data_IF_191553263711
#
_entry.id   IF_191553263711
#
_cell.length_a   1.000
_cell.length_b   1.000
_cell.length_c   1.000
_cell.angle_alpha   90.00
_cell.angle_beta   90.00
_cell.angle_gamma   90.00
#
_symmetry.space_group_name_H-M   'P 1'
#
loop_
_entity.id
_entity.type
_entity.pdbx_description
1 polymer ?
#
# COMPACT_ATOMS: atom_id res chain seq x y z
N UNK A 1 -13.44 19.93 -12.78
CA UNK A 1 -13.66 18.34 -12.49
C UNK A 1 -15.16 18.34 -11.99
N UNK A 2 -15.23 20.05 -11.20
CA UNK A 2 -16.78 20.00 -10.84
C UNK A 2 -17.74 20.28 -12.03
N UNK A 3 -17.07 20.99 -12.94
CA UNK A 3 -18.49 21.04 -13.92
C UNK A 3 -19.13 19.67 -14.49
N UNK A 4 -18.35 18.29 -14.38
CA UNK A 4 -18.57 17.32 -15.24
C UNK A 4 -19.57 16.49 -13.73
N UNK A 5 -19.86 17.07 -12.56
CA UNK A 5 -20.93 16.34 -11.58
C UNK A 5 -21.70 17.54 -11.47
N UNK A 6 -22.43 18.12 -12.78
CA UNK A 6 -23.98 19.08 -12.74
C UNK A 6 -23.65 19.97 -11.58
N UNK A 7 -22.89 20.24 -11.01
CA UNK A 7 -23.01 21.50 -9.86
C UNK A 7 -23.51 23.04 -10.67
N UNK A 8 -24.30 23.31 -9.88
CA UNK A 8 -24.63 25.30 -10.83
C UNK A 8 -23.95 26.02 -9.96
N UNK A 9 -23.25 27.07 -10.56
CA UNK A 9 -22.79 28.03 -10.25
C UNK A 9 -22.52 28.37 -8.18
N UNK A 10 -24.03 28.44 -7.95
CA UNK A 10 -24.09 28.64 -6.37
C UNK A 10 -23.55 27.58 -5.69
N UNK A 11 -24.25 26.26 -6.36
CA UNK A 11 -23.39 24.89 -5.57
C UNK A 11 -21.82 24.87 -5.67
N UNK A 12 -21.14 25.48 -6.50
CA UNK A 12 -20.20 25.66 -6.67
C UNK A 12 -19.63 26.56 -6.14
N UNK A 13 -19.81 27.59 -5.86
CA UNK A 13 -19.48 28.52 -4.54
C UNK A 13 -19.57 28.04 -3.04
N UNK A 14 -21.02 27.62 -2.66
CA UNK A 14 -20.91 26.52 -1.53
C UNK A 14 -19.84 25.39 -1.28
N UNK A 15 -19.93 24.66 -1.77
CA UNK A 15 -18.84 24.04 -2.23
C UNK A 15 -17.50 24.32 -1.59
N UNK A 16 -16.69 25.23 -2.34
CA UNK A 16 -15.99 26.22 -2.15
C UNK A 16 -15.75 27.23 -0.78
N UNK A 17 -17.05 27.48 -0.27
CA UNK A 17 -17.23 27.96 1.29
C UNK A 17 -17.23 26.93 2.10
N UNK A 18 -17.22 25.29 2.25
CA UNK A 18 -17.70 24.66 2.90
C UNK A 18 -16.26 24.32 3.16
N UNK A 19 -15.20 24.39 1.76
CA UNK A 19 -13.68 23.83 1.79
C UNK A 19 -12.57 24.79 2.88
N UNK A 20 -12.84 26.18 2.53
CA UNK A 20 -12.81 27.10 3.01
C UNK A 20 -12.59 27.60 4.28
N UNK A 21 -13.98 27.12 5.11
CA UNK A 21 -14.44 26.79 6.60
C UNK A 21 -13.84 25.40 7.13
N UNK A 22 -14.08 24.52 6.55
CA UNK A 22 -13.17 23.28 6.90
C UNK A 22 -11.16 23.51 7.59
N UNK A 23 -10.63 24.01 6.63
CA UNK A 23 -9.53 24.74 6.47
C UNK A 23 -9.10 25.49 7.68
N UNK A 24 -10.27 26.46 7.55
CA UNK A 24 -9.78 27.09 8.91
C UNK A 24 -10.33 26.62 10.08
N UNK A 25 -10.90 25.68 10.31
CA UNK A 25 -11.66 24.41 11.10
C UNK A 25 -10.65 24.41 12.30
N UNK A 26 -10.59 24.04 13.22
CA UNK A 26 -9.79 23.21 14.27
C UNK A 26 -10.68 21.95 14.77
N UNK A 27 -11.38 21.61 14.26
CA UNK A 27 -12.29 20.67 14.83
C UNK A 27 -11.35 19.00 14.00
N UNK A 28 -12.19 18.33 14.34
CA UNK A 28 -11.92 16.82 13.48
C UNK A 28 -12.84 16.96 12.18
N UNK A 29 -12.36 16.15 11.05
CA UNK A 29 -13.18 16.38 9.82
C UNK A 29 -14.63 15.71 10.15
N UNK A 30 -14.94 15.15 10.74
CA UNK A 30 -16.25 14.29 11.33
C UNK A 30 -17.17 15.73 12.23
N UNK A 31 -16.38 16.03 13.11
CA UNK A 31 -17.24 16.97 14.00
C UNK A 31 -17.40 18.35 13.17
N UNK A 32 -16.54 18.65 11.94
CA UNK A 32 -16.94 19.99 11.02
C UNK A 32 -18.20 19.39 10.20
N UNK A 33 -18.10 18.60 9.70
CA UNK A 33 -19.04 17.55 8.52
C UNK A 33 -20.34 17.55 9.43
N UNK A 34 -20.48 17.24 11.14
CA UNK A 34 -21.79 17.39 11.87
C UNK A 34 -22.20 19.05 11.37
N UNK A 35 -21.38 19.97 11.60
CA UNK A 35 -22.08 21.36 11.72
C UNK A 35 -22.61 21.46 10.63
N UNK A 36 -22.32 21.09 9.70
CA UNK A 36 -22.63 21.46 8.27
C UNK A 36 -24.46 21.32 8.31
N UNK A 37 -25.28 21.74 7.50
CA UNK A 37 -26.50 22.43 6.92
C UNK A 37 -26.64 20.94 6.59
N UNK A 38 -27.94 20.50 6.60
CA UNK A 38 -28.48 19.66 5.14
C UNK A 38 -28.46 19.89 3.90
N UNK A 39 -27.95 21.02 3.58
CA UNK A 39 -28.08 21.66 2.13
C UNK A 39 -26.62 21.85 1.83
N UNK A 40 -25.49 21.81 2.63
CA UNK A 40 -24.38 21.90 2.76
C UNK A 40 -23.99 20.73 2.41
N UNK A 41 -24.25 19.67 3.09
CA UNK A 41 -24.31 17.89 3.16
C UNK A 41 -24.78 17.85 1.92
N UNK A 42 -25.63 17.87 1.29
CA UNK A 42 -25.78 17.97 -0.21
C UNK A 42 -25.27 17.87 -1.42
N UNK A 43 -24.89 19.33 -1.21
CA UNK A 43 -23.66 20.25 -2.23
C UNK A 43 -22.58 18.91 -1.82
N UNK A 44 -22.00 19.03 -0.44
CA UNK A 44 -20.69 17.57 -0.24
C UNK A 44 -20.83 16.80 -0.61
N UNK A 45 -22.11 15.94 -0.83
CA UNK A 45 -22.86 14.26 -1.58
C UNK A 45 -22.25 14.41 -3.20
N UNK A 46 -23.12 15.59 -3.64
CA UNK A 46 -23.02 16.02 -5.26
C UNK A 46 -21.15 16.30 -5.53
N UNK A 47 -20.83 16.96 -5.24
CA UNK A 47 -19.83 17.14 -5.39
C UNK A 47 -18.86 16.29 -5.03
N UNK A 48 -18.29 15.13 -4.45
CA UNK A 48 -18.36 13.74 -4.77
C UNK A 48 -18.54 13.23 -5.36
N UNK A 49 -20.03 12.96 -6.08
CA UNK A 49 -20.45 11.93 -7.03
C UNK A 49 -21.03 11.21 -5.93
N UNK A 50 -20.86 11.15 -4.77
CA UNK A 50 -21.80 9.65 -3.60
C UNK A 50 -23.59 9.26 -4.26
N UNK A 51 -23.53 8.29 -4.34
CA UNK A 51 -24.62 7.60 -4.76
C UNK A 51 -25.92 7.80 -3.75
N UNK A 52 -25.02 7.25 -1.85
CA UNK A 52 -25.46 7.38 -0.86
C UNK A 52 -25.77 8.76 -0.09
N UNK A 53 -26.31 9.12 1.28
CA UNK A 53 -26.56 10.02 1.54
C UNK A 53 -24.92 9.90 2.69
N UNK A 54 -24.43 10.64 2.81
CA UNK A 54 -23.33 10.56 3.58
C UNK A 54 -23.82 10.67 5.27
N UNK A 55 -23.56 8.68 5.84
CA UNK A 55 -23.64 8.83 7.31
C UNK A 55 -22.16 9.00 8.47
N UNK A 56 -22.13 10.50 8.47
CA UNK A 56 -21.21 10.33 8.82
C UNK A 56 -20.56 9.49 10.47
N UNK A 57 -21.32 9.37 10.61
CA UNK A 57 -20.99 8.16 12.00
C UNK A 57 -20.50 7.30 11.54
N UNK A 58 -20.66 6.10 10.48
CA UNK A 58 -19.69 5.36 10.12
C UNK A 58 -18.70 5.17 8.86
N UNK A 59 -18.32 6.98 8.58
CA UNK A 59 -16.79 6.74 8.13
C UNK A 59 -15.78 6.56 9.17
N UNK A 60 -14.70 6.90 7.94
CA UNK A 60 -13.31 6.43 8.69
C UNK A 60 -13.21 7.83 8.81
N UNK A 61 -11.84 8.50 9.57
CA UNK A 61 -11.07 9.57 9.87
C UNK A 61 -11.23 9.76 8.28
N UNK A 62 -10.23 9.35 7.67
CA UNK A 62 -10.06 9.33 6.12
C UNK A 62 -11.25 9.71 5.11
N UNK A 63 -12.33 8.72 5.12
CA UNK A 63 -13.45 9.18 4.48
C UNK A 63 -14.13 10.55 4.26
N UNK A 64 -14.01 10.98 5.93
CA UNK A 64 -14.50 12.08 6.56
C UNK A 64 -13.33 13.35 6.11
N UNK A 65 -11.80 13.20 5.99
CA UNK A 65 -11.35 14.21 5.56
C UNK A 65 -10.72 14.28 4.18
N UNK A 66 -11.21 12.99 3.25
CA UNK A 66 -10.67 13.20 1.81
C UNK A 66 -12.69 13.68 1.11
N UNK A 67 -13.82 14.00 1.89
CA UNK A 67 -14.80 14.43 1.71
C UNK A 67 -14.83 16.31 1.78
N UNK A 68 -14.07 16.96 2.77
CA UNK A 68 -13.15 17.82 2.91
C UNK A 68 -12.07 18.63 2.12
N UNK A 69 -12.04 17.56 0.92
CA UNK A 69 -10.81 18.28 -0.08
C UNK A 69 -11.77 18.43 -1.35
N UNK A 70 -10.90 19.26 -2.22
CA UNK A 70 -11.17 19.23 -3.91
C UNK A 70 -11.29 17.87 -4.37
N UNK A 71 -12.54 17.24 -4.88
CA UNK A 71 -12.78 15.91 -5.63
C UNK A 71 -11.50 15.71 -6.74
N UNK A 72 -10.26 15.92 -6.62
CA UNK A 72 -9.33 15.27 -7.14
C UNK A 72 -8.23 14.02 -6.62
N UNK A 73 -8.22 13.42 -7.24
CA UNK A 73 -7.42 12.49 -6.96
C UNK A 73 -6.03 12.51 -6.40
N UNK A 74 -5.36 13.77 -6.82
CA UNK A 74 -3.82 14.11 -6.18
C UNK A 74 -4.19 14.34 -5.13
N UNK A 75 -4.73 14.98 -4.43
CA UNK A 75 -5.20 15.74 -3.17
C UNK A 75 -5.88 14.98 -2.05
N UNK A 76 -6.04 14.05 -2.68
CA UNK A 76 -6.78 13.12 -1.43
C UNK A 76 -5.56 12.44 -0.38
N UNK A 77 -5.82 12.01 0.55
CA UNK A 77 -5.43 10.73 1.32
C UNK A 77 -5.58 9.98 1.88
N UNK A 78 -4.72 9.02 2.15
CA UNK A 78 -4.53 7.47 2.25
C UNK A 78 -4.00 7.50 4.28
N UNK A 79 -4.86 7.58 4.79
CA UNK A 79 -4.15 7.70 6.18
C UNK A 79 -3.84 6.23 7.07
N UNK A 80 -4.68 5.52 6.66
CA UNK A 80 -3.50 3.83 6.68
C UNK A 80 -2.79 3.19 5.72
N UNK A 81 -2.33 4.12 4.88
CA UNK A 81 -1.41 3.72 4.01
C UNK A 81 -1.68 2.24 3.90
N UNK A 82 -2.80 1.50 3.43
CA UNK A 82 -3.66 0.65 2.73
C UNK A 82 -3.45 0.53 1.41
N UNK A 83 -3.15 1.32 0.51
CA UNK A 83 -3.20 1.67 -0.61
C UNK A 83 -4.70 1.64 -1.65
N UNK A 84 -5.57 2.28 -0.70
CA UNK A 84 -6.75 2.52 -0.93
C UNK A 84 -7.66 4.06 -0.44
N UNK A 85 -8.11 4.63 -0.89
CA UNK A 85 -9.05 6.02 -0.44
C UNK A 85 -10.06 5.71 -0.30
N UNK A 86 -10.82 6.06 0.80
CA UNK A 86 -12.06 5.92 1.59
C UNK A 86 -12.34 7.65 0.89
N UNK A 87 -13.38 8.01 0.23
CA UNK A 87 -14.16 9.03 0.01
C UNK A 87 -15.73 8.86 0.64
N UNK A 88 -16.17 9.29 1.78
CA UNK A 88 -17.26 9.08 2.51
C UNK A 88 -17.24 7.33 2.92
N UNK A 89 -17.77 6.54 2.51
CA UNK A 89 -17.73 5.14 2.47
C UNK A 89 -17.27 4.51 1.40
N UNK A 90 -17.38 5.52 0.20
CA UNK A 90 -16.61 4.92 -1.10
C UNK A 90 -15.15 4.84 -0.85
N UNK A 91 -14.85 3.58 -1.38
CA UNK A 91 -13.58 2.99 -1.25
C UNK A 91 -12.45 3.01 -2.66
N UNK A 92 -11.83 3.60 -3.31
CA UNK A 92 -10.94 3.34 -4.85
C UNK A 92 -9.56 2.93 -4.47
N UNK A 93 -9.70 2.44 -5.24
CA UNK A 93 -8.06 1.95 -5.41
C UNK A 93 -7.54 2.64 -6.42
N UNK A 94 -6.78 2.94 -6.81
CA UNK A 94 -5.41 3.96 -7.34
C UNK A 94 -3.51 3.60 -7.05
N UNK A 95 -3.52 3.63 -8.36
CA UNK A 95 -1.69 3.54 -8.07
C UNK A 95 -1.08 4.47 -8.60
N UNK A 96 0.47 4.91 -7.91
CA UNK A 96 0.65 4.79 -7.16
C UNK A 96 -0.40 5.42 -5.95
N UNK A 97 -0.85 4.94 -4.72
CA UNK A 97 -2.03 5.76 -4.14
C UNK A 97 -1.23 7.45 -3.22
N UNK A 98 -2.20 8.04 -2.94
CA UNK A 98 -1.80 9.40 -3.03
C UNK A 98 -0.60 9.88 -2.31
N UNK A 99 -0.02 9.39 -0.98
CA UNK A 99 0.95 8.98 -0.56
C UNK A 99 1.94 8.75 -1.11
N UNK A 100 2.01 7.77 -2.18
CA UNK A 100 3.60 8.08 -2.51
C UNK A 100 4.20 8.68 -3.29
N UNK A 101 5.85 9.00 -3.36
CA UNK A 101 6.61 10.01 -3.47
C UNK A 101 6.55 10.50 -4.98
N UNK A 102 6.50 11.62 -5.35
CA UNK A 102 6.18 11.71 -6.65
C UNK A 102 6.77 11.37 -7.90
N UNK A 103 8.46 10.99 -7.49
CA UNK A 103 8.85 10.31 -8.53
C UNK A 103 8.23 9.05 -8.69
N UNK A 104 7.73 8.42 -7.84
CA UNK A 104 7.08 7.00 -8.32
C UNK A 104 5.48 7.36 -9.39
N UNK A 105 4.95 8.52 -8.59
CA UNK A 105 3.79 8.64 -9.49
C UNK A 105 3.99 9.16 -10.79
N UNK A 106 5.33 10.11 -11.07
CA UNK A 106 5.43 10.70 -12.51
C UNK A 106 5.79 9.36 -13.02
N UNK A 107 6.92 8.19 -12.41
CA UNK A 107 7.39 7.27 -13.53
C UNK A 107 6.02 6.14 -13.97
N UNK A 108 4.93 6.18 -12.77
CA UNK A 108 3.76 5.47 -13.15
C UNK A 108 3.12 6.36 -14.45
N UNK A 109 3.03 7.66 -14.61
CA UNK A 109 2.24 8.51 -15.49
C UNK A 109 3.19 8.44 -16.86
N UNK A 110 4.64 8.44 -17.09
CA UNK A 110 4.81 8.23 -18.17
C UNK A 110 5.10 6.35 -18.67
N UNK A 111 4.78 5.80 -17.35
CA UNK A 111 4.81 4.12 -17.97
C UNK A 111 3.13 3.56 -18.61
N UNK A 112 2.49 4.36 -18.05
CA UNK A 112 0.82 4.23 -18.51
C UNK A 112 0.73 5.18 -19.90
N UNK A 113 1.57 6.10 -20.14
CA UNK A 113 1.09 6.92 -21.27
C UNK A 113 0.49 6.09 -22.53
N UNK A 114 -0.73 6.96 -22.84
CA UNK A 114 -1.27 6.34 -23.83
C UNK A 114 -2.34 5.64 -23.93
N UNK A 115 -2.68 4.68 -22.81
CA UNK A 115 -3.24 3.39 -22.47
C UNK A 115 -4.58 4.39 -22.34
N UNK A 116 -5.50 3.45 -22.67
CA UNK A 116 -6.89 3.96 -22.41
C UNK A 116 -7.60 3.79 -20.73
N UNK A 117 -8.62 4.44 -20.37
CA UNK A 117 -8.93 4.19 -18.76
C UNK A 117 -8.86 2.78 -18.29
N UNK A 118 -9.28 1.78 -19.15
CA UNK A 118 -10.00 0.31 -18.37
C UNK A 118 -8.40 -0.44 -18.48
N UNK A 119 -7.57 -0.19 -19.33
CA UNK A 119 -6.36 -0.91 -19.64
C UNK A 119 -5.56 -0.34 -18.10
N UNK A 120 -5.41 1.09 -18.13
CA UNK A 120 -4.72 1.81 -17.20
C UNK A 120 -5.52 1.30 -15.46
N UNK A 121 -6.90 0.93 -15.52
CA UNK A 121 -7.77 0.58 -14.23
C UNK A 121 -7.01 -0.96 -13.98
N UNK A 122 -6.89 -1.67 -14.73
CA UNK A 122 -7.12 -3.23 -15.10
C UNK A 122 -5.08 -3.09 -14.22
N UNK A 123 -4.00 -2.38 -14.50
CA UNK A 123 -2.93 -2.45 -14.37
C UNK A 123 -2.73 -1.49 -12.82
N UNK A 124 -3.52 -0.54 -12.43
CA UNK A 124 -3.63 0.21 -11.17
C UNK A 124 -4.14 -0.82 -10.39
N UNK A 125 -5.28 -1.78 -10.48
CA UNK A 125 -5.80 -2.80 -9.55
C UNK A 125 -4.39 -4.00 -9.68
N UNK A 126 -3.47 -4.43 -10.72
CA UNK A 126 -2.65 -5.38 -10.35
C UNK A 126 -1.66 -4.88 -9.60
N UNK A 127 -1.30 -3.45 -9.62
CA UNK A 127 0.09 -2.98 -9.10
C UNK A 127 -0.88 -2.88 -7.38
N UNK A 128 -1.84 -2.47 -7.28
CA UNK A 128 -2.06 -2.25 -5.72
C UNK A 128 -1.97 -3.68 -5.05
N UNK A 129 -2.49 -5.01 -5.98
CA UNK A 129 -2.53 -6.44 -5.21
C UNK A 129 -1.53 -6.70 -5.18
N UNK A 130 -0.52 -6.48 -5.90
CA UNK A 130 0.83 -6.56 -5.69
C UNK A 130 1.78 -6.20 -4.38
N UNK A 131 1.50 -4.66 -4.49
CA UNK A 131 1.80 -4.23 -3.33
C UNK A 131 1.38 -4.47 -2.09
N UNK A 132 0.05 -4.12 -1.51
CA UNK A 132 -1.05 -4.53 -0.92
C UNK A 132 -1.84 -6.21 -0.14
N UNK A 133 -1.72 -6.64 -1.56
CA UNK A 133 -2.58 -8.11 -1.34
C UNK A 133 -4.00 -7.72 -2.06
N UNK A 134 -4.70 -8.57 -1.66
CA UNK A 134 -6.44 -8.50 -1.37
C UNK A 134 -6.76 -8.57 -0.70
N UNK A 135 -7.30 -7.55 0.25
CA UNK A 135 -8.33 -7.82 1.42
C UNK A 135 -9.15 -9.07 1.29
N UNK A 136 -9.82 -9.78 1.76
CA UNK A 136 -10.77 -10.74 1.72
C UNK A 136 -10.98 -11.61 3.64
N UNK A 137 -12.17 -10.94 3.85
CA UNK A 137 -12.94 -11.36 4.97
C UNK A 137 -12.33 -12.77 5.49
N UNK A 138 -12.15 -12.82 6.94
CA UNK A 138 -11.21 -14.22 7.16
C UNK A 138 -10.36 -14.49 6.55
N UNK A 139 -9.69 -13.91 5.24
CA UNK A 139 -8.30 -14.20 5.54
C UNK A 139 -7.00 -12.98 5.28
N UNK A 140 -6.20 -13.68 6.05
CA UNK A 140 -4.86 -12.81 6.64
C UNK A 140 -4.46 -12.08 4.73
N UNK A 141 -4.45 -10.84 5.03
CA UNK A 141 -4.00 -10.00 3.59
C UNK A 141 -2.59 -10.39 3.60
N UNK A 142 -1.60 -10.19 2.18
CA UNK A 142 -0.69 -9.37 2.41
C UNK A 142 -0.28 -8.00 2.81
N UNK A 143 0.60 -7.94 4.66
CA UNK A 143 1.45 -6.66 4.97
C UNK A 143 2.12 -6.05 4.08
N UNK A 144 1.86 -4.83 4.22
CA UNK A 144 2.63 -4.21 3.25
C UNK A 144 3.87 -3.39 4.24
N UNK A 145 4.85 -3.50 2.79
CA UNK A 145 6.04 -2.84 3.47
C UNK A 145 5.82 -1.25 4.62
N UNK A 146 6.35 -0.73 5.61
CA UNK A 146 6.03 0.07 5.71
C UNK A 146 6.68 1.44 4.31
N UNK A 147 5.92 2.28 4.63
CA UNK A 147 5.65 3.37 3.40
C UNK A 147 6.78 3.91 2.94
N UNK A 148 8.23 4.27 4.42
CA UNK A 148 9.54 4.43 3.65
C UNK A 148 10.66 3.30 3.05
N UNK A 149 9.85 2.46 3.51
CA UNK A 149 10.84 1.00 2.65
C UNK A 149 10.32 0.57 1.60
N UNK A 150 8.90 0.34 1.60
CA UNK A 150 8.13 0.44 0.28
C UNK A 150 8.12 1.52 -1.02
N UNK A 151 8.54 2.47 -0.92
CA UNK A 151 8.91 3.45 -1.57
C UNK A 151 10.39 3.94 -1.60
N UNK A 152 11.51 2.85 -1.03
CA UNK A 152 12.36 3.16 -1.39
C UNK A 152 13.45 2.11 -2.21
N UNK A 153 14.43 3.03 -3.14
CA UNK A 153 14.59 2.18 -3.80
C UNK A 153 14.99 0.39 -3.44
N UNK A 154 14.78 0.03 -2.62
CA UNK A 154 15.13 -1.33 -2.73
C UNK A 154 13.89 -2.12 -2.35
N UNK A 155 12.63 -1.39 -2.69
CA UNK A 155 10.99 -1.59 -2.05
C UNK A 155 10.80 -1.64 -3.67
N UNK A 156 11.18 -1.07 -4.56
CA UNK A 156 10.89 -0.86 -5.59
C UNK A 156 11.31 -1.83 -6.63
N UNK A 157 12.85 -1.73 -6.33
CA UNK A 157 13.27 -2.74 -7.06
C UNK A 157 13.16 -4.46 -6.61
N UNK A 158 12.24 -4.60 -5.34
CA UNK A 158 11.34 -5.82 -5.45
C UNK A 158 9.99 -5.72 -5.90
N UNK A 159 9.16 -4.48 -6.11
CA UNK A 159 7.90 -4.53 -6.53
C UNK A 159 8.12 -5.11 -8.01
N UNK A 160 8.99 -4.34 -8.97
CA UNK A 160 9.59 -4.57 -10.13
C UNK A 160 10.07 -6.54 -10.66
N UNK A 161 10.79 -6.64 -9.84
CA UNK A 161 11.53 -7.82 -9.60
C UNK A 161 10.10 -9.03 -9.73
N UNK A 162 8.78 -8.53 -8.12
CA UNK A 162 8.07 -9.11 -8.37
C UNK A 162 6.95 -9.06 -9.49
N UNK A 163 6.79 -8.05 -10.46
CA UNK A 163 5.98 -7.81 -11.31
C UNK A 163 6.53 -8.70 -12.76
N UNK A 164 7.45 -8.64 -12.99
CA UNK A 164 8.41 -9.50 -14.04
C UNK A 164 8.34 -11.11 -13.40
N UNK A 165 8.06 -11.89 -12.12
CA UNK A 165 7.71 -13.22 -11.71
C UNK A 165 6.31 -13.27 -12.07
N UNK A 166 5.94 -12.35 -11.24
CA UNK A 166 4.20 -12.48 -11.68
C UNK A 166 4.11 -12.95 -13.67
N UNK A 167 4.26 -11.85 -14.29
CA UNK A 167 4.56 -11.69 -15.94
C UNK A 167 5.12 -13.51 -16.19
N UNK A 168 6.45 -13.92 -16.17
CA UNK A 168 6.44 -15.03 -16.31
C UNK A 168 6.07 -16.41 -16.02
N UNK A 169 5.65 -16.09 -14.75
CA UNK A 169 4.44 -17.45 -14.13
C UNK A 169 3.43 -17.16 -15.12
N UNK A 170 2.47 -16.11 -15.64
CA UNK A 170 0.67 -16.55 -16.70
C UNK A 170 1.69 -16.67 -17.74
N UNK A 171 2.87 -16.02 -17.86
CA UNK A 171 3.14 -16.36 -19.59
C UNK A 171 3.44 -17.88 -19.58
N UNK A 172 3.94 -18.63 -18.38
CA UNK A 172 4.17 -20.19 -18.60
C UNK A 172 2.76 -21.00 -18.26
N UNK A 173 2.17 -20.24 -18.18
CA UNK A 173 0.65 -20.85 -17.68
C UNK A 173 -0.43 -20.97 -19.17
N UNK A 174 -0.36 -19.67 -19.97
CA UNK A 174 -1.20 -19.26 -20.70
C UNK A 174 0.07 -19.12 -22.28
N UNK A 175 0.83 -18.56 -22.53
CA UNK A 175 1.50 -18.23 -23.34
C UNK A 175 1.85 -17.11 -23.76
N UNK A 176 2.96 -16.13 -24.71
CA UNK A 176 2.63 -14.73 -24.86
C UNK A 176 1.83 -14.23 -25.57
N UNK A 177 0.50 -13.17 -25.01
CA UNK A 177 -0.23 -12.96 -25.03
C UNK A 177 0.08 -11.20 -25.66
N UNK A 178 -1.06 -10.63 -26.11
CA UNK A 178 -0.74 -8.94 -26.55
C UNK A 178 -0.82 -8.60 -25.09
N UNK A 179 -1.84 -9.27 -24.10
CA UNK A 179 -1.86 -8.31 -23.11
C UNK A 179 -0.60 -8.42 -22.11
N UNK A 180 -0.07 -9.67 -22.45
CA UNK A 180 1.90 -10.48 -21.60
C UNK A 180 2.53 -8.84 -22.23
N UNK A 181 2.34 -8.96 -23.74
CA UNK A 181 3.91 -7.60 -24.01
C UNK A 181 3.23 -6.60 -23.62
N UNK A 182 2.22 -6.08 -23.41
CA UNK A 182 1.67 -4.89 -23.07
C UNK A 182 1.87 -4.13 -21.72
N UNK A 183 2.11 -5.45 -20.92
CA UNK A 183 2.38 -5.50 -19.05
C UNK A 183 3.46 -5.21 -19.22
N UNK A 184 4.28 -6.31 -20.02
CA UNK A 184 5.57 -5.86 -20.18
C UNK A 184 6.78 -4.88 -20.48
N UNK A 185 5.90 -3.85 -21.30
CA UNK A 185 5.80 -2.41 -21.57
C UNK A 185 6.19 -1.81 -20.77
N UNK A 186 5.05 -1.99 -19.89
CA UNK A 186 4.71 -0.99 -18.90
C UNK A 186 5.64 -1.13 -17.36
N UNK A 187 5.93 -2.64 -17.37
CA UNK A 187 6.72 -3.08 -16.29
C UNK A 187 8.30 -1.86 -17.11
N UNK A 188 9.04 -2.44 -18.08
CA UNK A 188 9.80 -1.66 -18.45
C UNK A 188 10.08 -0.29 -18.33
N UNK A 189 9.13 0.54 -18.87
CA UNK A 189 8.99 1.75 -18.91
C UNK A 189 8.87 2.54 -17.32
N UNK A 190 8.10 1.54 -16.58
CA UNK A 190 8.08 2.42 -15.17
C UNK A 190 9.39 2.07 -14.54
N UNK A 191 10.24 0.99 -14.62
CA UNK A 191 11.66 0.70 -13.83
C UNK A 191 12.52 1.84 -14.38
N UNK A 192 12.66 2.10 -16.49
CA UNK A 192 12.87 3.22 -16.50
C UNK A 192 12.72 4.50 -15.99
N UNK A 193 11.57 4.79 -15.56
CA UNK A 193 11.59 6.10 -15.39
C UNK A 193 12.03 6.16 -13.37
N UNK A 194 11.69 5.14 -12.93
CA UNK A 194 12.08 4.99 -11.97
C UNK A 194 13.73 5.17 -11.17
N UNK A 195 14.71 5.19 -12.43
CA UNK A 195 16.02 5.62 -12.47
C UNK A 195 16.56 4.36 -11.47
N UNK A 196 15.74 3.37 -11.25
CA UNK A 196 16.52 2.54 -10.55
C UNK A 196 18.22 2.14 -11.24
N UNK A 197 19.45 1.65 -10.63
CA UNK A 197 20.63 1.11 -10.97
C UNK A 197 20.32 -0.69 -11.63
N UNK A 198 20.80 -0.51 -12.98
CA UNK A 198 20.55 -1.91 -13.62
C UNK A 198 21.34 -2.59 -12.39
N UNK A 199 20.83 -4.13 -12.77
CA UNK A 199 20.95 -5.07 -11.51
C UNK A 199 22.09 -6.02 -11.77
N UNK A 200 23.09 -4.91 -11.52
CA UNK A 200 24.63 -5.73 -11.92
C UNK A 200 24.99 -6.96 -10.70
N UNK A 201 24.85 -8.63 -10.92
CA UNK A 201 25.36 -9.39 -10.52
C UNK A 201 26.52 -9.00 -9.08
N UNK A 202 25.64 -9.71 -7.60
CA UNK A 202 25.97 -9.45 -6.49
C UNK A 202 27.67 -9.62 -6.40
N UNK A 203 28.86 -8.27 -7.07
CA UNK A 203 29.63 -8.52 -6.63
C UNK A 203 30.02 -7.79 -5.13
N UNK A 204 30.17 -8.20 -4.28
CA UNK A 204 30.40 -7.85 -2.85
C UNK A 204 32.02 -6.81 -2.81
N UNK A 205 31.80 -5.47 -2.60
CA UNK A 205 32.43 -5.04 -1.62
C UNK A 205 31.77 -3.88 -0.76
N UNK A 206 32.03 -4.15 0.29
CA UNK A 206 31.79 -3.44 1.12
C UNK A 206 32.68 -1.64 1.65
N UNK A 207 32.01 -0.47 1.78
CA UNK A 207 32.20 0.02 2.49
C UNK A 207 31.53 1.84 2.27
N UNK A 208 30.63 2.03 3.48
CA UNK A 208 30.66 3.09 4.27
C UNK A 208 29.34 2.60 5.26
N UNK A 209 29.80 3.24 6.85
CA UNK A 209 28.94 3.06 7.82
C UNK A 209 28.28 4.36 7.57
N UNK A 210 26.82 4.41 8.02
CA UNK A 210 25.76 5.44 8.55
C UNK A 210 25.27 6.01 7.84
N UNK A 211 23.75 5.59 7.28
CA UNK A 211 22.69 5.88 7.23
C UNK A 211 21.33 4.81 7.11
N UNK A 212 20.96 3.80 8.58
CA UNK A 212 19.85 3.71 8.43
C UNK A 212 19.23 2.89 7.19
N UNK A 213 18.96 1.33 8.04
CA UNK A 213 18.58 0.19 7.31
C UNK A 213 19.68 -0.26 6.55
N UNK A 214 20.84 -1.21 6.43
CA UNK A 214 21.48 -1.89 5.29
C UNK A 214 20.58 -2.44 4.68
N UNK A 215 21.16 -2.58 3.29
CA UNK A 215 20.76 -3.23 2.20
C UNK A 215 20.38 -4.30 2.70
N UNK A 216 21.26 -5.20 3.49
CA UNK A 216 20.69 -6.47 3.74
C UNK A 216 19.39 -6.64 4.52
N UNK A 217 19.09 -6.02 5.25
CA UNK A 217 18.19 -5.81 6.44
C UNK A 217 16.81 -5.46 5.24
N UNK A 218 16.60 -4.55 4.87
CA UNK A 218 15.76 -4.45 3.51
C UNK A 218 15.48 -5.40 2.40
N UNK A 219 16.49 -6.21 2.22
CA UNK A 219 16.74 -7.15 1.19
C UNK A 219 16.00 -8.67 1.96
N UNK A 220 16.33 -8.73 3.28
CA UNK A 220 15.18 -9.51 3.89
C UNK A 220 13.79 -9.04 4.64
N UNK A 221 14.05 -8.45 4.75
CA UNK A 221 12.30 -7.71 4.98
C UNK A 221 11.06 -7.91 3.56
N UNK A 222 11.87 -7.67 2.45
CA UNK A 222 11.35 -7.87 1.31
C UNK A 222 11.11 -9.16 0.97
N UNK A 223 12.21 -10.14 1.34
CA UNK A 223 12.08 -11.82 1.16
C UNK A 223 10.67 -11.88 2.27
N UNK A 224 11.05 -11.60 3.46
CA UNK A 224 9.97 -11.65 4.08
C UNK A 224 8.55 -11.02 3.86
N UNK A 225 8.37 -10.45 3.65
CA UNK A 225 6.93 -10.09 2.85
C UNK A 225 6.37 -10.61 1.84
N UNK A 226 7.19 -10.95 0.89
CA UNK A 226 6.99 -11.21 -0.16
C UNK A 226 6.18 -13.12 0.42
N UNK A 227 7.16 -13.50 1.24
CA UNK A 227 6.81 -15.08 1.87
C UNK A 227 5.74 -14.85 2.72
N UNK A 228 4.99 -13.62 3.26
CA UNK A 228 4.12 -13.63 4.13
C UNK A 228 4.53 -13.79 5.76
N UNK A 229 5.83 -14.05 5.16
CA UNK A 229 6.37 -14.56 7.04
C UNK A 229 6.50 -13.01 7.91
N UNK A 230 5.22 -12.67 8.56
CA UNK A 230 5.12 -11.93 9.80
C UNK A 230 6.38 -12.02 10.67
N UNK A 231 6.88 -10.86 10.66
CA UNK A 231 8.21 -10.41 11.10
C UNK A 231 7.69 -10.43 12.85
N UNK A 232 7.37 -10.04 13.03
CA UNK A 232 6.81 -9.55 14.49
C UNK A 232 6.48 -11.15 15.38
N UNK A 233 5.75 -12.08 15.36
CA UNK A 233 5.73 -13.18 15.62
C UNK A 233 7.44 -14.01 15.33
N UNK A 234 8.16 -13.76 14.64
CA UNK A 234 9.64 -14.38 14.93
C UNK A 234 9.97 -13.67 15.62
N UNK A 235 10.62 -12.05 15.79
CA UNK A 235 10.96 -11.39 17.06
C UNK A 235 10.09 -11.61 18.25
N UNK A 236 8.81 -11.79 18.26
CA UNK A 236 8.19 -12.98 19.69
C UNK A 236 8.75 -13.76 19.98
N UNK A 237 8.93 -14.87 18.96
CA UNK A 237 9.59 -16.39 19.16
C UNK A 237 11.16 -16.08 19.74
N UNK A 238 11.80 -14.77 19.20
CA UNK A 238 13.24 -15.22 19.73
C UNK A 238 13.34 -14.23 20.73
N UNK A 239 12.60 -13.18 21.53
CA UNK A 239 12.28 -12.88 22.25
C UNK A 239 12.05 -13.85 23.37
N UNK A 240 11.32 -14.28 23.39
CA UNK A 240 10.48 -15.58 24.17
C UNK A 240 11.84 -16.52 24.17
N UNK A 241 12.37 -16.92 23.45
CA UNK A 241 14.03 -18.00 23.43
C UNK A 241 14.82 -16.70 24.13
N UNK A 242 15.37 -15.63 24.64
CA UNK A 242 16.08 -15.18 25.22
C UNK A 242 15.65 -14.65 26.57
N UNK A 243 14.01 -14.70 26.34
CA UNK A 243 14.02 -14.67 28.07
C UNK A 243 14.09 -16.28 28.92
N UNK A 244 13.87 -17.06 28.27
CA UNK A 244 13.60 -18.31 28.64
C UNK A 244 15.20 -18.87 28.99
N UNK A 245 15.99 -18.56 27.98
CA UNK A 245 17.73 -18.93 28.04
C UNK A 245 18.25 -17.78 28.85
N UNK A 246 18.04 -16.83 29.57
CA UNK A 246 18.22 -15.60 30.68
C UNK A 246 17.22 -16.11 32.22
N UNK A 247 16.60 -17.08 32.11
CA UNK A 247 16.06 -16.92 33.13
C UNK A 247 16.33 -18.33 34.33
N UNK A 248 17.10 -18.04 35.35
CA UNK A 248 17.72 -18.95 36.38
C UNK A 248 16.28 -19.84 36.78
N UNK A 249 15.26 -19.47 36.89
CA UNK A 249 14.08 -20.17 37.57
C UNK A 249 13.87 -21.69 36.93
N UNK A 250 14.32 -21.67 35.71
CA UNK A 250 13.72 -22.94 35.02
C UNK A 250 14.70 -23.90 34.93
N UNK A 251 14.50 -25.46 35.39
CA UNK A 251 15.59 -26.04 35.20
C UNK A 251 16.18 -26.71 34.03
N UNK A 252 17.99 -26.80 33.65
CA UNK A 252 18.76 -26.77 31.95
C UNK A 252 17.59 -27.54 31.12
N UNK A 253 17.15 -28.91 31.87
CA UNK A 253 16.41 -29.99 31.18
C UNK A 253 14.95 -29.01 30.19
N UNK A 254 14.47 -28.21 30.94
CA UNK A 254 13.65 -27.92 30.94
C UNK A 254 12.96 -26.36 29.78
N UNK A 255 14.41 -25.76 30.60
CA UNK A 255 14.93 -24.39 29.07
C UNK A 255 15.04 -25.12 27.93
N UNK A 256 15.78 -26.51 27.74
CA UNK A 256 16.24 -27.10 26.26
C UNK A 256 15.14 -26.98 25.86
N UNK A 257 13.82 -27.91 26.27
CA UNK A 257 12.85 -28.56 25.60
C UNK A 257 12.37 -27.09 25.39
N UNK A 258 12.09 -26.22 26.15
CA UNK A 258 11.13 -24.89 25.75
C UNK A 258 12.03 -24.07 24.92
N UNK A 259 13.23 -23.91 24.67
CA UNK A 259 14.03 -23.35 23.59
C UNK A 259 13.42 -24.46 21.99
N UNK A 260 14.06 -25.63 21.93
CA UNK A 260 13.67 -26.24 21.39
C UNK A 260 12.17 -26.47 20.54
N UNK A 261 11.33 -26.72 21.38
CA UNK A 261 9.71 -25.85 20.36
C UNK A 261 9.14 -24.96 20.19
N UNK A 262 10.20 -23.56 20.71
CA UNK A 262 10.24 -22.46 19.95
C UNK A 262 11.09 -22.04 18.60
N UNK A 263 11.72 -23.01 18.28
CA UNK A 263 12.77 -23.02 17.71
C UNK A 263 12.28 -23.91 17.01
N UNK A 264 11.33 -25.05 16.86
CA UNK A 264 11.06 -25.52 15.84
C UNK A 264 9.49 -25.24 15.59
N UNK A 265 8.65 -24.49 15.78
CA UNK A 265 7.80 -23.02 15.93
C UNK A 265 8.00 -22.01 14.64
N UNK A 266 9.58 -21.76 14.84
CA UNK A 266 9.92 -20.64 13.80
C UNK A 266 10.34 -21.56 12.86
N UNK A 267 11.25 -22.48 12.89
CA UNK A 267 10.88 -23.34 11.11
C UNK A 267 9.80 -23.43 10.93
N UNK A 268 8.91 -24.01 11.42
CA UNK A 268 7.86 -24.61 10.95
C UNK A 268 6.89 -23.41 10.13
N UNK A 269 7.22 -21.92 10.83
CA UNK A 269 6.90 -20.75 10.06
C UNK A 269 7.31 -20.10 8.50
N UNK A 270 8.98 -20.47 8.68
CA UNK A 270 9.55 -20.24 7.70
C UNK A 270 9.47 -21.48 6.99
N UNK A 271 9.28 -22.73 6.98
CA UNK A 271 8.98 -23.61 6.41
C UNK A 271 7.71 -23.74 5.79
N UNK A 272 6.56 -23.46 6.19
CA UNK A 272 5.10 -23.13 5.59
C UNK A 272 4.93 -21.49 4.71
N UNK A 273 6.00 -20.58 4.78
CA UNK A 273 6.41 -19.44 3.90
C UNK A 273 7.16 -20.50 2.63
N UNK A 274 8.32 -21.52 2.63
CA UNK A 274 8.54 -21.96 1.17
C UNK A 274 8.20 -23.02 0.52
N UNK A 275 6.65 -23.43 1.55
CA UNK A 275 6.05 -24.47 0.36
C UNK A 275 4.81 -23.20 -0.22
N UNK A 276 4.44 -21.84 -0.36
CA UNK A 276 3.50 -21.31 -0.82
C UNK A 276 4.56 -21.01 -2.03
N UNK A 277 5.72 -21.35 -2.37
CA UNK A 277 6.72 -20.75 -3.66
C UNK A 277 6.63 -21.98 -4.41
N UNK A 278 6.24 -22.89 -3.91
CA UNK A 278 6.66 -24.73 -5.02
C UNK A 278 5.06 -25.36 -5.52
#
# INVERSE_FOLDING_TARGET
>A
MLNRRNLSPDQQSQFANILIKANASSQSPKDFLHSLTQKEMAVLQQAHALANTIDIQNLSAEGAANLLIQPDPNLQVDYNNDGMTEIGEGRLISFPPPNAPEHVKRAWQEATEGLNELDKSRLELRMHTTVYGIQIDAIPSKTPLPASLQWSQGGLQSLVATLYAQLDFSVSMEGWSEHHKAFEQVIQRFETNLDLPEQQAISTNSNTASAEIKNHDVMQLLLDARLGIDREKLEEIEEKIQKIANNPDIPDHEKQQLIQSLQEKKEAILAQARRLIT
#
